data_IF_223336940664
#
_entry.id   IF_223336940664
#
_cell.length_a   1.000
_cell.length_b   1.000
_cell.length_c   1.000
_cell.angle_alpha   90.00
_cell.angle_beta   90.00
_cell.angle_gamma   90.00
#
_symmetry.space_group_name_H-M   'P 1'
#
loop_
_entity.id
_entity.type
_entity.pdbx_description
1 polymer ?
#
# COMPACT_ATOMS: atom_id res chain seq x y z
N UNK A 1 -7.24 0.04 -20.73
CA UNK A 1 -6.16 -0.26 -20.75
C UNK A 1 -4.90 0.40 -21.04
N UNK A 2 -5.34 1.85 -21.72
CA UNK A 2 -4.57 3.05 -22.10
C UNK A 2 -4.74 4.26 -21.22
N UNK A 3 -5.07 3.98 -19.69
CA UNK A 3 -5.01 4.86 -18.20
C UNK A 3 -3.79 5.82 -18.34
N UNK A 4 -3.81 7.31 -18.47
CA UNK A 4 -2.30 8.05 -18.39
C UNK A 4 -2.81 9.19 -17.56
N UNK A 5 -1.65 9.24 -16.71
CA UNK A 5 -1.28 9.89 -15.57
C UNK A 5 -0.66 11.58 -15.62
N UNK A 6 -0.83 12.59 -14.85
CA UNK A 6 -0.43 14.01 -14.83
C UNK A 6 0.97 13.91 -14.86
N UNK A 7 1.85 13.26 -14.13
CA UNK A 7 3.14 13.36 -13.58
C UNK A 7 3.93 13.38 -15.09
N UNK A 8 4.98 14.02 -15.06
CA UNK A 8 5.89 14.07 -16.33
C UNK A 8 7.14 12.28 -16.33
N UNK A 9 7.25 12.31 -17.55
CA UNK A 9 7.50 10.79 -17.52
C UNK A 9 8.67 11.32 -18.29
N UNK A 10 9.73 11.90 -18.54
CA UNK A 10 10.95 11.73 -19.09
C UNK A 10 11.19 13.93 -19.30
N UNK A 11 12.46 13.43 -19.45
CA UNK A 11 13.49 14.87 -19.57
C UNK A 11 13.42 14.91 -20.97
N UNK A 12 13.51 15.77 -21.70
CA UNK A 12 13.90 16.01 -23.38
C UNK A 12 12.44 15.79 -24.13
N UNK A 13 11.22 15.73 -23.37
CA UNK A 13 9.86 15.74 -24.54
C UNK A 13 9.08 16.97 -24.57
N UNK A 14 8.13 17.15 -25.50
CA UNK A 14 7.79 17.90 -25.62
C UNK A 14 5.98 18.23 -24.75
N UNK A 15 6.30 19.41 -24.56
CA UNK A 15 4.86 19.79 -24.07
C UNK A 15 4.20 20.56 -24.60
N UNK A 16 2.69 19.92 -24.77
CA UNK A 16 1.92 21.14 -25.91
C UNK A 16 0.13 20.64 -24.93
N UNK A 17 -0.71 21.86 -25.74
CA UNK A 17 -1.66 22.72 -25.07
C UNK A 17 -2.83 21.72 -26.71
N UNK A 18 -3.82 21.17 -26.18
CA UNK A 18 -5.06 20.91 -26.88
C UNK A 18 -6.13 21.90 -25.87
N UNK A 19 -6.31 23.07 -26.86
CA UNK A 19 -7.01 24.65 -26.29
C UNK A 19 -8.52 23.78 -26.75
N UNK A 20 -9.46 24.07 -26.06
CA UNK A 20 -11.13 23.94 -26.40
C UNK A 20 -11.20 25.11 -27.05
N UNK A 21 -12.28 24.73 -28.02
CA UNK A 21 -13.01 26.15 -29.10
C UNK A 21 -13.88 26.83 -27.85
N UNK A 22 -14.02 27.73 -27.63
CA UNK A 22 -15.48 28.13 -27.08
C UNK A 22 -15.89 29.43 -27.70
N UNK A 23 -17.16 29.63 -27.78
CA UNK A 23 -18.18 30.37 -28.12
C UNK A 23 -17.81 31.58 -27.89
N UNK A 24 -18.74 32.65 -28.80
CA UNK A 24 -18.62 33.94 -28.25
C UNK A 24 -18.80 34.35 -26.95
N UNK A 25 -19.92 33.17 -25.78
CA UNK A 25 -20.18 33.68 -24.79
C UNK A 25 -18.95 32.93 -23.60
N UNK A 26 -18.11 32.38 -24.23
CA UNK A 26 -17.38 31.69 -23.23
C UNK A 26 -17.45 30.11 -23.20
N UNK A 27 -18.74 29.70 -23.45
CA UNK A 27 -18.92 27.94 -23.82
C UNK A 27 -18.53 27.40 -24.89
N UNK A 28 -18.14 26.43 -23.84
CA UNK A 28 -17.17 25.22 -24.80
C UNK A 28 -18.26 24.49 -26.28
N UNK A 29 -17.91 24.59 -27.30
CA UNK A 29 -18.14 24.34 -28.61
C UNK A 29 -17.98 22.57 -28.51
N UNK A 30 -19.48 22.16 -27.85
CA UNK A 30 -19.16 20.56 -27.51
C UNK A 30 -19.30 19.87 -28.87
N UNK A 31 -19.43 20.16 -29.87
CA UNK A 31 -18.68 19.74 -31.49
C UNK A 31 -17.48 19.69 -31.35
N UNK A 32 -17.10 20.79 -31.88
CA UNK A 32 -15.64 20.89 -31.38
C UNK A 32 -14.75 19.93 -30.34
N UNK A 33 -15.34 20.35 -29.48
CA UNK A 33 -14.74 19.75 -28.24
C UNK A 33 -14.80 18.11 -28.44
N UNK A 34 -15.33 17.95 -28.82
CA UNK A 34 -15.89 16.44 -29.14
C UNK A 34 -14.49 15.92 -30.40
N UNK A 35 -14.38 16.65 -31.12
CA UNK A 35 -13.32 16.13 -32.18
C UNK A 35 -12.10 16.66 -31.70
N UNK A 36 -11.58 17.42 -31.04
CA UNK A 36 -10.46 17.58 -30.02
C UNK A 36 -9.98 16.32 -28.94
N UNK A 37 -11.55 16.24 -28.62
CA UNK A 37 -10.87 14.94 -27.45
C UNK A 37 -10.94 13.04 -28.39
N UNK A 38 -11.26 13.45 -29.26
CA UNK A 38 -11.68 12.00 -30.42
C UNK A 38 -10.15 12.05 -30.89
N UNK A 39 -9.11 13.21 -31.85
CA UNK A 39 -7.67 13.44 -31.20
C UNK A 39 -6.78 12.52 -30.58
N UNK A 40 -7.13 13.41 -29.50
CA UNK A 40 -6.31 12.77 -28.22
C UNK A 40 -6.43 11.12 -27.59
N UNK A 41 -8.26 11.16 -27.72
CA UNK A 41 -7.73 9.46 -27.38
C UNK A 41 -7.28 8.42 -28.11
N UNK A 42 -7.17 8.97 -29.79
CA UNK A 42 -6.86 8.19 -30.89
C UNK A 42 -5.35 8.29 -30.58
N UNK A 43 -4.66 9.19 -30.17
CA UNK A 43 -3.15 9.41 -30.02
C UNK A 43 -2.82 8.40 -28.65
N UNK A 44 -4.02 8.24 -27.21
CA UNK A 44 -3.37 7.74 -26.38
C UNK A 44 -3.22 6.18 -26.45
N UNK A 45 -4.28 6.01 -27.76
CA UNK A 45 -4.61 4.49 -27.99
C UNK A 45 -3.44 4.26 -28.91
N UNK A 46 -2.40 5.30 -29.55
CA UNK A 46 -1.68 4.79 -30.42
C UNK A 46 -0.41 5.02 -29.69
N UNK A 47 -0.21 5.19 -28.13
CA UNK A 47 1.08 5.39 -27.29
C UNK A 47 1.78 6.41 -27.44
N UNK A 48 1.23 7.37 -27.78
CA UNK A 48 1.68 8.54 -28.35
C UNK A 48 2.28 9.80 -27.15
N UNK A 49 0.78 9.59 -26.13
CA UNK A 49 0.75 10.72 -24.85
C UNK A 49 1.66 9.52 -24.01
N UNK A 50 2.40 10.44 -23.53
CA UNK A 50 3.19 10.18 -22.35
C UNK A 50 2.95 10.36 -20.60
N UNK A 51 2.22 11.57 -20.65
CA UNK A 51 0.88 12.13 -19.36
C UNK A 51 0.00 13.22 -20.11
N UNK A 52 -0.33 13.36 -19.24
CA UNK A 52 -1.49 14.56 -19.40
C UNK A 52 -2.33 15.29 -18.12
N UNK A 53 -2.50 16.19 -18.71
CA UNK A 53 -3.20 17.22 -17.02
C UNK A 53 -4.37 18.16 -18.08
N UNK A 54 -5.63 18.52 -17.37
CA UNK A 54 -6.46 19.14 -17.51
C UNK A 54 -5.94 20.39 -17.02
N UNK A 55 -6.38 21.29 -17.96
CA UNK A 55 -6.43 22.95 -17.00
C UNK A 55 -7.00 23.41 -16.25
N UNK A 56 -7.04 24.02 -15.36
CA UNK A 56 -7.85 24.78 -14.67
C UNK A 56 -7.56 25.63 -13.93
N UNK A 57 -7.88 26.24 -12.76
CA UNK A 57 -8.37 27.90 -12.55
C UNK A 57 -7.12 28.45 -12.77
N UNK A 58 -5.82 27.65 -12.08
CA UNK A 58 -4.53 28.75 -12.18
C UNK A 58 -3.71 28.56 -13.64
N UNK A 59 -4.50 27.81 -14.52
CA UNK A 59 -3.75 28.06 -15.81
C UNK A 59 -2.76 26.51 -16.45
N UNK A 60 -1.72 27.15 -17.73
CA UNK A 60 -0.86 26.57 -17.86
C UNK A 60 0.09 26.32 -16.64
N UNK A 61 0.21 27.42 -16.00
CA UNK A 61 1.36 27.07 -14.65
C UNK A 61 1.05 26.68 -13.25
N UNK A 62 0.01 26.56 -13.21
CA UNK A 62 -0.23 25.84 -11.79
C UNK A 62 -0.17 24.13 -12.71
N UNK A 63 -0.69 23.82 -13.97
CA UNK A 63 -0.73 22.82 -14.68
C UNK A 63 0.75 22.21 -14.77
N UNK A 64 1.51 22.96 -15.66
CA UNK A 64 3.04 22.28 -15.87
C UNK A 64 3.74 22.65 -13.84
N UNK A 65 3.62 23.23 -13.35
CA UNK A 65 3.81 23.14 -12.04
C UNK A 65 3.80 21.56 -11.18
N UNK A 66 2.20 21.38 -11.45
CA UNK A 66 1.89 20.11 -10.95
C UNK A 66 2.03 19.03 -11.56
N UNK A 67 2.37 18.88 -12.98
CA UNK A 67 3.10 17.73 -13.82
C UNK A 67 4.12 17.33 -13.08
N UNK A 68 5.23 18.45 -13.00
CA UNK A 68 6.69 18.56 -12.25
C UNK A 68 6.67 18.00 -10.99
N UNK A 69 5.62 17.83 -9.88
CA UNK A 69 5.72 17.90 -8.56
C UNK A 69 5.82 16.01 -8.45
N UNK A 70 6.83 15.86 -7.12
CA UNK A 70 7.15 14.49 -6.87
C UNK A 70 8.06 13.68 -7.48
N UNK A 71 8.24 13.89 -8.71
CA UNK A 71 9.43 13.57 -10.08
C UNK A 71 10.61 14.52 -10.22
N UNK A 72 10.44 15.62 -9.86
CA UNK A 72 11.38 16.52 -10.43
C UNK A 72 11.89 16.93 -11.48
N UNK A 73 11.00 16.37 -12.57
CA UNK A 73 11.50 16.71 -14.25
C UNK A 73 11.02 17.70 -14.36
N UNK A 74 11.87 18.85 -14.66
CA UNK A 74 12.24 20.28 -14.82
C UNK A 74 11.23 20.76 -16.12
N UNK A 75 11.22 22.00 -16.59
CA UNK A 75 10.50 22.08 -17.53
C UNK A 75 10.81 23.70 -18.24
N UNK A 76 11.59 24.01 -19.61
CA UNK A 76 11.21 24.84 -19.91
C UNK A 76 10.12 25.59 -21.12
N UNK A 77 9.28 26.59 -20.21
CA UNK A 77 8.33 26.90 -21.22
C UNK A 77 8.90 27.69 -22.11
N UNK A 78 8.20 27.85 -23.49
CA UNK A 78 8.29 28.83 -24.94
C UNK A 78 8.27 30.04 -24.11
N UNK A 79 9.14 31.10 -23.90
CA UNK A 79 9.26 32.84 -23.68
C UNK A 79 8.23 33.45 -24.71
N UNK A 80 7.95 32.78 -25.38
CA UNK A 80 7.25 33.52 -26.65
C UNK A 80 5.66 33.52 -26.02
N UNK A 81 5.59 32.73 -25.52
CA UNK A 81 3.75 33.12 -24.65
C UNK A 81 4.04 33.92 -24.03
N UNK A 82 2.22 34.46 -24.29
CA UNK A 82 2.14 35.74 -23.33
C UNK A 82 2.54 35.67 -21.85
N UNK A 83 2.84 36.15 -21.27
CA UNK A 83 2.94 35.98 -19.35
C UNK A 83 1.31 35.80 -18.79
N UNK A 84 -0.03 36.76 -19.57
CA UNK A 84 -1.03 36.75 -19.18
C UNK A 84 -1.92 35.51 -19.78
N UNK A 85 -1.13 34.81 -20.84
CA UNK A 85 -1.92 33.71 -21.01
C UNK A 85 -1.61 32.59 -20.05
N UNK A 86 -0.12 32.37 -19.45
CA UNK A 86 0.35 31.40 -18.52
C UNK A 86 -0.81 31.27 -17.35
N UNK A 87 -1.15 32.49 -16.84
CA UNK A 87 -2.28 32.21 -15.65
C UNK A 87 -3.56 31.94 -16.41
N UNK A 88 -4.29 32.16 -17.48
CA UNK A 88 -5.81 32.33 -18.15
C UNK A 88 -6.30 30.69 -17.54
N UNK A 89 -7.41 30.91 -16.67
CA UNK A 89 -8.28 29.69 -17.05
C UNK A 89 -8.51 28.88 -18.44
N UNK A 90 -8.45 27.75 -18.63
CA UNK A 90 -8.77 26.87 -19.80
C UNK A 90 -9.84 25.46 -19.27
N UNK A 91 -10.92 25.45 -18.70
CA UNK A 91 -10.90 24.99 -18.71
C UNK A 91 -11.22 23.35 -19.52
N UNK A 92 -11.31 22.38 -19.41
CA UNK A 92 -11.60 21.39 -20.13
C UNK A 92 -10.24 21.10 -21.15
N UNK A 93 -9.17 21.90 -21.39
CA UNK A 93 -8.21 21.51 -22.34
C UNK A 93 -7.14 20.86 -21.36
N UNK A 94 -6.29 20.37 -22.45
CA UNK A 94 -5.35 19.43 -22.12
C UNK A 94 -3.89 19.66 -22.29
N UNK A 95 -3.57 19.43 -21.52
CA UNK A 95 -1.47 19.56 -21.43
C UNK A 95 -1.06 18.21 -21.26
N UNK A 96 -0.35 18.39 -22.80
CA UNK A 96 0.29 16.65 -22.89
C UNK A 96 1.61 16.77 -23.11
N UNK A 97 2.07 15.77 -22.50
CA UNK A 97 3.96 15.37 -22.98
C UNK A 97 3.20 14.51 -23.85
N UNK A 98 4.67 14.33 -24.69
CA UNK A 98 4.73 13.54 -25.90
C UNK A 98 6.03 13.87 -26.70
N UNK A 99 6.57 12.58 -27.37
CA UNK A 99 8.14 12.83 -28.24
C UNK A 99 7.97 13.59 -29.09
N UNK A 100 6.63 13.68 -29.71
CA UNK A 100 6.31 13.90 -30.77
C UNK A 100 4.91 15.11 -31.13
N UNK A 101 4.95 15.74 -32.00
CA UNK A 101 4.56 17.09 -32.29
C UNK A 101 2.68 16.13 -32.47
N UNK A 102 2.09 16.68 -31.93
CA UNK A 102 0.29 16.16 -31.97
C UNK A 102 -0.45 17.01 -33.11
N UNK A 103 -0.90 16.34 -34.41
CA UNK A 103 -1.62 17.33 -34.67
C UNK A 103 -3.11 18.03 -33.85
N UNK A 104 -3.08 19.41 -33.92
CA UNK A 104 -4.21 20.24 -33.47
C UNK A 104 -3.32 20.63 -32.36
N UNK A 105 -2.55 20.40 -31.62
CA UNK A 105 -1.93 21.01 -30.15
C UNK A 105 -1.00 22.27 -30.74
N UNK A 106 -1.02 23.26 -29.69
CA UNK A 106 0.24 24.22 -29.64
C UNK A 106 0.96 23.99 -28.52
N UNK A 107 2.41 24.41 -29.47
CA UNK A 107 3.45 23.90 -28.75
C UNK A 107 3.97 24.62 -26.86
N UNK A 108 3.66 24.39 -26.14
CA UNK A 108 4.01 25.09 -24.74
C UNK A 108 5.62 24.78 -23.94
N UNK A 109 6.26 24.25 -24.75
CA UNK A 109 7.68 24.05 -23.89
C UNK A 109 8.17 22.48 -23.75
N UNK A 110 9.27 22.76 -23.42
CA UNK A 110 9.68 21.41 -23.15
C UNK A 110 10.39 20.62 -21.87
N UNK A 111 10.11 19.49 -21.72
CA UNK A 111 10.85 18.65 -20.52
C UNK A 111 12.18 18.70 -20.09
N UNK A 112 12.71 18.95 -19.31
CA UNK A 112 14.35 19.33 -18.99
C UNK A 112 14.45 17.90 -17.63
N UNK A 113 15.79 17.72 -17.09
CA UNK A 113 16.79 17.22 -16.08
C UNK A 113 17.50 18.16 -14.73
N UNK A 114 17.04 19.60 -14.95
CA UNK A 114 17.49 20.52 -14.14
C UNK A 114 16.85 20.79 -13.23
N UNK A 115 15.43 20.32 -12.86
CA UNK A 115 14.64 19.88 -11.61
C UNK A 115 13.75 21.61 -11.00
N UNK A 116 13.77 22.46 -12.30
CA UNK A 116 13.62 23.97 -12.33
C UNK A 116 12.36 23.90 -13.51
N UNK A 117 11.34 25.01 -13.12
CA UNK A 117 10.54 25.69 -13.86
C UNK A 117 11.09 27.03 -14.38
N UNK A 118 11.15 27.19 -15.77
CA UNK A 118 11.96 28.06 -16.75
C UNK A 118 11.14 28.58 -17.58
N UNK A 119 11.33 29.97 -17.29
CA UNK A 119 10.29 31.10 -18.44
C UNK A 119 10.79 32.26 -19.08
N UNK A 120 11.79 32.27 -20.16
CA UNK A 120 12.48 33.31 -20.47
C UNK A 120 13.87 33.34 -19.52
N UNK A 121 14.10 34.38 -19.05
CA UNK A 121 15.75 34.49 -17.72
C UNK A 121 15.32 33.89 -16.63
N UNK A 122 13.47 33.91 -16.30
CA UNK A 122 13.17 33.54 -14.81
C UNK A 122 13.83 31.63 -14.53
N UNK A 123 13.78 31.63 -13.81
CA UNK A 123 13.79 29.75 -13.21
C UNK A 123 13.53 29.50 -11.44
N UNK A 124 12.37 28.98 -11.21
CA UNK A 124 12.31 28.66 -9.83
C UNK A 124 12.37 27.15 -10.04
N UNK A 125 13.23 26.92 -8.84
CA UNK A 125 13.39 25.37 -8.21
C UNK A 125 12.08 24.45 -7.62
N UNK A 126 11.97 23.57 -8.33
CA UNK A 126 10.80 22.89 -8.23
C UNK A 126 10.48 22.64 -7.17
N UNK A 127 11.59 21.67 -5.81
CA UNK A 127 11.37 21.55 -4.63
C UNK A 127 10.92 23.09 -3.74
N UNK A 128 11.83 23.84 -3.98
CA UNK A 128 10.83 25.54 -3.35
C UNK A 128 9.49 25.73 -3.85
N UNK A 129 8.83 25.61 -5.11
CA UNK A 129 7.25 25.37 -5.65
C UNK A 129 6.81 24.25 -4.86
N UNK A 130 7.26 22.86 -4.30
CA UNK A 130 6.78 22.11 -3.64
C UNK A 130 6.29 22.50 -2.18
N UNK A 131 7.33 23.36 -1.58
CA UNK A 131 7.33 23.82 -0.21
C UNK A 131 6.22 24.50 0.17
N UNK A 132 6.30 25.82 -0.89
CA UNK A 132 5.37 27.07 -1.06
C UNK A 132 3.57 26.18 -1.53
N UNK A 133 3.64 25.33 -2.35
CA UNK A 133 1.98 24.27 -2.01
C UNK A 133 1.76 23.22 -1.14
N UNK A 134 2.86 23.05 -0.45
CA UNK A 134 2.65 21.73 0.82
C UNK A 134 1.66 22.95 2.12
N UNK A 135 2.68 23.88 2.35
CA UNK A 135 3.03 25.06 3.91
C UNK A 135 1.55 25.12 3.82
N UNK A 136 0.31 25.70 3.52
CA UNK A 136 -0.86 26.14 3.43
C UNK A 136 -1.78 25.16 4.32
N UNK A 137 -1.39 23.73 4.19
CA UNK A 137 -2.13 22.92 5.18
C UNK A 137 -1.77 21.78 5.44
N UNK A 138 -0.31 21.97 6.15
CA UNK A 138 0.45 21.43 6.90
C UNK A 138 0.45 21.66 8.30
N UNK A 139 0.02 22.69 9.32
CA UNK A 139 -0.49 22.99 10.59
C UNK A 139 -1.79 22.36 10.57
N UNK A 140 -2.71 21.85 9.96
CA UNK A 140 -3.89 20.85 9.59
C UNK A 140 -3.44 19.48 9.71
N UNK A 141 -2.65 19.29 8.36
CA UNK A 141 -2.89 17.93 7.66
C UNK A 141 -1.27 17.54 7.62
N UNK A 142 -0.55 17.50 8.57
CA UNK A 142 0.65 17.34 8.40
C UNK A 142 1.21 16.41 7.36
N UNK A 143 1.99 15.88 6.69
CA UNK A 143 2.51 15.29 5.80
C UNK A 143 3.08 14.26 6.02
N UNK A 144 3.83 14.17 7.45
CA UNK A 144 4.93 12.82 8.00
C UNK A 144 4.59 13.25 9.56
N UNK A 145 4.91 12.62 9.87
CA UNK A 145 5.87 12.77 11.59
C UNK A 145 7.01 13.26 11.80
N UNK A 146 7.15 14.25 12.74
CA UNK A 146 8.60 14.27 12.99
C UNK A 146 9.49 13.23 13.48
N UNK A 147 10.23 12.85 13.04
CA UNK A 147 11.03 11.44 13.35
C UNK A 147 12.66 11.57 13.30
N UNK A 148 13.26 11.14 13.94
CA UNK A 148 14.72 11.17 13.82
C UNK A 148 15.38 9.93 14.91
N UNK A 149 16.48 9.82 14.38
CA UNK A 149 17.50 8.63 14.49
C UNK A 149 17.75 7.67 13.42
N UNK A 150 18.58 6.99 13.39
CA UNK A 150 19.04 5.64 12.89
C UNK A 150 18.51 4.76 12.98
N UNK A 151 18.43 4.03 12.30
CA UNK A 151 17.86 2.20 12.33
C UNK A 151 18.70 1.25 11.73
N UNK A 152 19.05 0.39 12.00
CA UNK A 152 19.69 -0.56 11.16
C UNK A 152 18.63 -1.25 10.11
N UNK A 153 19.68 -1.01 8.95
CA UNK A 153 18.64 -2.74 7.75
C UNK A 153 18.89 -3.98 8.04
N UNK A 154 17.97 -4.70 8.91
CA UNK A 154 18.32 -6.05 9.16
C UNK A 154 18.50 -6.81 8.08
N UNK A 155 19.08 -8.26 8.30
CA UNK A 155 18.98 -9.49 7.12
C UNK A 155 19.46 -10.36 7.86
N UNK A 156 18.25 -11.61 7.83
CA UNK A 156 18.33 -12.75 8.43
C UNK A 156 18.09 -13.70 7.27
N UNK A 157 18.68 -14.24 7.13
CA UNK A 157 18.82 -15.65 6.12
C UNK A 157 18.82 -17.18 6.48
N UNK A 158 17.77 -17.76 6.41
CA UNK A 158 17.18 -19.14 6.46
C UNK A 158 17.98 -19.96 5.00
N UNK A 159 18.24 -21.35 5.38
CA UNK A 159 17.88 -22.00 3.67
C UNK A 159 18.82 -23.20 4.54
N UNK A 160 18.00 -24.81 4.21
CA UNK A 160 16.63 -24.26 3.20
C UNK A 160 15.64 -23.86 3.78
N UNK A 161 14.61 -23.63 2.69
CA UNK A 161 13.64 -23.04 3.08
C UNK A 161 12.42 -24.62 3.47
N UNK A 162 11.90 -24.49 4.68
CA UNK A 162 11.52 -25.59 5.23
C UNK A 162 9.88 -25.86 4.20
N UNK A 163 9.84 -27.26 3.72
CA UNK A 163 8.22 -27.47 3.32
C UNK A 163 7.35 -28.38 4.40
N UNK A 164 5.87 -28.53 4.09
CA UNK A 164 4.99 -29.23 4.65
C UNK A 164 5.81 -30.65 3.51
N UNK A 165 5.18 -31.72 4.77
CA UNK A 165 5.97 -33.21 4.06
C UNK A 165 4.68 -33.70 3.17
N UNK A 166 3.58 -33.58 3.41
CA UNK A 166 2.16 -33.99 2.98
C UNK A 166 2.17 -32.99 1.62
N UNK A 167 1.88 -33.50 0.91
CA UNK A 167 1.31 -32.59 -0.73
C UNK A 167 -0.18 -32.68 -0.76
N UNK A 168 -0.67 -31.75 -0.89
CA UNK A 168 -1.74 -31.62 -1.27
C UNK A 168 -2.62 -30.90 -2.88
N UNK A 169 -3.11 -31.66 -2.93
CA UNK A 169 -3.11 -30.82 -4.50
C UNK A 169 -4.00 -29.26 -4.35
N UNK A 170 -4.78 -29.28 -3.56
CA UNK A 170 -5.77 -27.97 -3.21
C UNK A 170 -5.93 -27.73 -1.74
N UNK A 171 -5.05 -27.12 -1.04
CA UNK A 171 -5.16 -26.83 0.34
C UNK A 171 -6.19 -26.08 0.68
N UNK A 172 -6.52 -26.61 1.63
CA UNK A 172 -7.99 -25.32 2.28
C UNK A 172 -7.40 -24.33 3.20
N UNK A 173 -8.03 -22.91 2.96
CA UNK A 173 -7.88 -21.61 3.85
C UNK A 173 -8.53 -21.35 4.02
N UNK A 174 -9.17 -20.83 5.48
CA UNK A 174 -10.22 -20.75 6.42
C UNK A 174 -9.78 -19.10 6.40
N UNK A 175 -10.97 -18.29 6.37
CA UNK A 175 -11.26 -16.96 6.17
C UNK A 175 -12.45 -16.21 6.81
N UNK A 176 -12.18 -16.17 8.16
CA UNK A 176 -13.27 -15.51 9.20
C UNK A 176 -13.77 -14.49 8.84
N UNK A 177 -14.86 -14.08 8.97
CA UNK A 177 -15.28 -13.03 8.50
C UNK A 177 -16.61 -12.74 9.79
N UNK A 178 -15.60 -11.09 10.21
CA UNK A 178 -16.40 -10.49 11.33
C UNK A 178 -17.00 -9.25 10.80
N UNK A 179 -18.19 -8.57 11.59
CA UNK A 179 -18.85 -7.39 11.23
C UNK A 179 -17.94 -6.74 11.21
N UNK A 180 -18.05 -5.41 10.53
CA UNK A 180 -16.62 -4.26 9.99
C UNK A 180 -15.19 -5.15 9.21
N UNK A 181 -15.18 -5.99 8.91
CA UNK A 181 -14.19 -6.36 7.89
C UNK A 181 -14.44 -6.20 6.74
N UNK A 182 -13.33 -6.01 5.70
CA UNK A 182 -13.49 -5.40 5.06
C UNK A 182 -12.69 -5.58 3.37
N UNK A 183 -11.77 -6.41 3.58
CA UNK A 183 -10.91 -7.27 2.70
C UNK A 183 -10.63 -8.89 2.94
N UNK A 184 -11.89 -9.60 3.24
CA UNK A 184 -11.92 -10.89 2.63
C UNK A 184 -12.27 -11.00 1.18
N UNK A 185 -12.88 -10.85 0.44
CA UNK A 185 -13.03 -10.86 -0.60
C UNK A 185 -11.54 -10.97 -1.46
N UNK A 186 -11.12 -9.68 -1.36
CA UNK A 186 -9.44 -9.60 -1.93
C UNK A 186 -8.40 -10.81 -1.80
N UNK A 187 -8.99 -11.08 0.19
CA UNK A 187 -8.01 -12.71 0.49
C UNK A 187 -8.49 -13.80 -0.35
N UNK A 188 -9.62 -13.84 -0.36
CA UNK A 188 -10.35 -15.08 -1.01
C UNK A 188 -9.51 -15.22 -2.83
N UNK A 189 -9.70 -14.07 -3.42
CA UNK A 189 -9.51 -14.37 -4.47
C UNK A 189 -7.70 -14.47 -4.93
N UNK A 190 -7.15 -13.73 -4.17
CA UNK A 190 -5.67 -14.15 -3.76
C UNK A 190 -5.07 -15.22 -3.89
N UNK A 191 -5.83 -15.94 -2.77
CA UNK A 191 -5.65 -17.29 -2.43
C UNK A 191 -5.71 -18.40 -3.53
N UNK A 192 -7.05 -17.88 -4.32
CA UNK A 192 -7.75 -18.81 -5.22
C UNK A 192 -6.65 -18.73 -6.05
N UNK A 193 -6.49 -17.30 -6.85
CA UNK A 193 -5.52 -17.20 -7.62
C UNK A 193 -4.31 -18.09 -7.88
N UNK A 194 -4.05 -18.12 -5.92
CA UNK A 194 -2.96 -19.09 -5.89
C UNK A 194 -2.70 -20.48 -5.72
N UNK A 195 -3.87 -20.63 -6.03
CA UNK A 195 -4.40 -22.34 -6.08
C UNK A 195 -5.17 -23.33 -5.06
N UNK A 196 -5.28 -22.18 -3.90
CA UNK A 196 -5.81 -22.50 -2.79
C UNK A 196 -7.83 -22.94 -2.79
N UNK A 197 -8.55 -23.66 -1.87
CA UNK A 197 -9.78 -23.64 -1.95
C UNK A 197 -9.69 -22.45 -0.67
N UNK A 198 -10.41 -21.63 -1.24
CA UNK A 198 -10.92 -20.38 -0.10
C UNK A 198 -12.39 -20.76 0.83
N UNK A 199 -12.26 -20.59 1.69
CA UNK A 199 -13.47 -21.19 2.50
C UNK A 199 -14.17 -20.05 3.84
N UNK A 200 -14.89 -19.03 3.53
CA UNK A 200 -15.53 -18.05 4.65
C UNK A 200 -16.64 -18.51 5.29
N UNK A 201 -16.30 -18.07 6.43
CA UNK A 201 -17.57 -18.31 7.45
C UNK A 201 -17.59 -16.73 8.29
N UNK A 202 -19.16 -16.13 8.30
CA UNK A 202 -19.52 -15.25 8.95
C UNK A 202 -20.05 -15.45 10.50
N UNK A 203 -18.87 -14.86 11.42
CA UNK A 203 -19.57 -14.21 12.73
C UNK A 203 -20.60 -13.67 12.90
N UNK A 204 -21.67 -14.55 13.27
CA UNK A 204 -23.39 -14.18 13.46
C UNK A 204 -22.75 -13.38 14.89
N UNK A 205 -23.46 -12.48 15.20
CA UNK A 205 -23.20 -12.11 17.12
C UNK A 205 -24.88 -11.16 17.37
N UNK A 206 -26.18 -11.32 16.49
CA UNK A 206 -27.27 -10.93 16.64
C UNK A 206 -27.72 -11.76 18.14
N UNK A 207 -27.69 -13.15 18.30
CA UNK A 207 -27.97 -13.21 19.05
C UNK A 207 -26.66 -14.35 20.11
N UNK A 208 -26.83 -15.06 21.50
CA UNK A 208 -26.16 -15.90 21.76
C UNK A 208 -26.18 -16.92 20.91
N UNK A 209 -26.79 -17.53 20.85
CA UNK A 209 -26.86 -19.08 19.82
C UNK A 209 -26.49 -18.72 18.38
N UNK A 210 -26.31 -17.71 17.92
CA UNK A 210 -25.90 -17.14 17.10
C UNK A 210 -24.24 -17.26 16.94
N UNK A 211 -24.17 -16.94 18.15
CA UNK A 211 -22.52 -16.59 18.49
C UNK A 211 -21.57 -18.35 19.01
N UNK A 212 -22.80 -19.22 19.19
CA UNK A 212 -22.45 -20.20 19.95
C UNK A 212 -22.35 -21.09 18.16
N UNK A 213 -23.49 -21.03 17.33
CA UNK A 213 -23.07 -21.64 16.12
C UNK A 213 -21.84 -21.32 15.08
N UNK A 214 -21.41 -20.08 15.29
CA UNK A 214 -20.51 -19.12 14.92
C UNK A 214 -19.57 -19.92 15.11
N UNK A 215 -19.19 -19.85 16.72
CA UNK A 215 -17.80 -20.27 16.84
C UNK A 215 -18.10 -22.00 16.69
N UNK A 216 -19.11 -22.95 16.57
CA UNK A 216 -18.66 -24.56 16.60
C UNK A 216 -18.61 -24.58 14.55
N UNK A 217 -19.24 -23.90 13.93
CA UNK A 217 -19.04 -23.15 12.51
C UNK A 217 -17.12 -23.52 12.43
N UNK A 218 -17.07 -22.25 12.79
CA UNK A 218 -15.77 -21.69 12.36
C UNK A 218 -14.46 -22.47 13.02
N UNK A 219 -14.76 -23.58 14.23
CA UNK A 219 -13.79 -23.93 14.58
C UNK A 219 -13.77 -25.49 13.71
N UNK A 220 -14.93 -26.06 13.67
CA UNK A 220 -14.67 -26.98 12.18
C UNK A 220 -14.27 -26.48 11.58
N UNK A 221 -14.35 -25.05 10.83
CA UNK A 221 -13.86 -24.96 9.20
C UNK A 221 -12.13 -24.85 9.58
N UNK A 222 -11.49 -24.41 10.91
CA UNK A 222 -10.30 -24.98 11.53
C UNK A 222 -9.72 -26.22 10.85
N UNK A 223 -10.48 -26.71 11.69
CA UNK A 223 -9.74 -28.38 12.05
C UNK A 223 -10.00 -28.97 10.36
N UNK A 224 -10.72 -28.88 9.40
CA UNK A 224 -11.14 -28.64 7.70
C UNK A 224 -9.95 -28.09 7.17
N UNK A 225 -9.03 -27.19 7.68
CA UNK A 225 -8.31 -26.21 6.65
C UNK A 225 -6.43 -26.47 7.26
N UNK A 226 -5.83 -26.32 6.10
CA UNK A 226 -4.61 -26.09 6.54
C UNK A 226 -3.82 -25.08 6.58
N UNK A 227 -4.61 -24.15 6.67
CA UNK A 227 -4.24 -22.45 6.51
C UNK A 227 -5.68 -21.33 7.33
N UNK A 228 -5.33 -21.04 8.18
CA UNK A 228 -6.03 -19.53 8.65
C UNK A 228 -5.55 -18.18 8.30
N UNK A 229 -5.91 -17.45 7.47
CA UNK A 229 -6.22 -15.79 7.30
C UNK A 229 -7.22 -15.37 7.77
N UNK A 230 -6.54 -13.99 8.56
CA UNK A 230 -7.65 -13.25 8.94
C UNK A 230 -7.48 -12.14 8.37
N UNK A 231 -8.55 -11.33 7.71
CA UNK A 231 -8.31 -10.51 6.77
C UNK A 231 -8.31 -9.06 7.78
N UNK A 232 -7.88 -7.98 6.77
CA UNK A 232 -8.00 -6.82 7.15
C UNK A 232 -9.50 -5.70 7.67
N UNK A 233 -9.57 -5.10 7.99
CA UNK A 233 -10.70 -3.92 8.21
C UNK A 233 -10.70 -3.43 9.27
N UNK A 234 -12.11 -3.41 9.75
CA UNK A 234 -12.30 -2.45 11.05
C UNK A 234 -13.30 -3.41 11.95
N UNK A 235 -12.87 -4.47 12.18
CA UNK A 235 -13.73 -5.30 12.78
C UNK A 235 -14.64 -4.57 14.26
N UNK A 236 -15.71 -4.67 14.45
CA UNK A 236 -16.60 -4.09 15.44
C UNK A 236 -15.79 -2.62 15.70
N UNK A 237 -16.00 -1.76 14.40
CA UNK A 237 -15.47 -0.75 14.66
C UNK A 237 -13.99 -0.25 15.15
N UNK A 238 -13.37 -0.78 15.49
CA UNK A 238 -12.01 -1.05 16.20
C UNK A 238 -12.84 -0.77 17.50
N UNK A 239 -14.12 -0.81 18.40
CA UNK A 239 -14.25 -0.76 19.67
C UNK A 239 -14.26 -2.08 19.46
N UNK A 240 -14.62 -2.48 21.69
CA UNK A 240 -14.99 -1.10 22.67
C UNK A 240 -13.13 -0.70 22.95
N UNK A 241 -12.15 -1.54 22.58
CA UNK A 241 -10.56 -1.03 23.32
C UNK A 241 -9.84 -1.56 22.22
N UNK A 242 -9.82 -0.72 20.54
CA UNK A 242 -8.77 -0.45 19.59
C UNK A 242 -8.80 -2.06 18.68
N UNK A 243 -8.11 -1.89 17.69
CA UNK A 243 -8.44 -2.86 16.70
C UNK A 243 -8.17 -4.13 16.86
N UNK A 244 -8.61 -5.04 16.18
CA UNK A 244 -8.25 -6.52 16.42
C UNK A 244 -8.79 -7.46 17.69
N UNK A 245 -9.05 -6.62 18.45
CA UNK A 245 -9.75 -7.12 19.57
C UNK A 245 -10.77 -8.08 19.56
N UNK A 246 -11.93 -7.39 18.69
CA UNK A 246 -13.00 -8.68 18.77
C UNK A 246 -12.81 -9.91 17.96
N UNK A 247 -12.13 -9.78 17.25
CA UNK A 247 -11.26 -11.04 16.38
C UNK A 247 -10.68 -11.99 17.61
N UNK A 248 -9.57 -11.33 18.54
CA UNK A 248 -9.15 -11.61 19.70
C UNK A 248 -10.32 -12.62 20.68
N UNK A 249 -11.08 -11.48 21.05
CA UNK A 249 -11.47 -12.34 22.15
C UNK A 249 -12.65 -13.60 21.42
N UNK A 250 -13.08 -13.94 19.79
CA UNK A 250 -13.48 -15.19 19.43
C UNK A 250 -12.63 -15.77 19.32
N UNK A 251 -11.45 -15.72 19.07
CA UNK A 251 -10.40 -16.81 19.18
C UNK A 251 -10.21 -17.53 20.07
N UNK A 252 -9.96 -16.95 21.55
CA UNK A 252 -9.60 -16.84 23.01
C UNK A 252 -10.73 -17.96 23.15
N UNK A 253 -11.92 -18.33 22.24
CA UNK A 253 -13.02 -19.04 23.27
C UNK A 253 -12.46 -20.59 23.06
N UNK A 254 -12.17 -21.48 23.85
CA UNK A 254 -11.75 -22.65 24.27
C UNK A 254 -11.91 -23.83 22.88
N UNK A 255 -12.92 -23.39 22.45
CA UNK A 255 -13.09 -24.30 21.04
C UNK A 255 -12.05 -23.69 19.47
N UNK A 256 -12.40 -22.99 19.73
CA UNK A 256 -11.13 -21.73 18.49
C UNK A 256 -9.70 -21.96 19.07
N UNK A 257 -9.36 -21.68 19.92
CA UNK A 257 -7.96 -21.94 20.78
C UNK A 257 -7.55 -23.30 20.42
N UNK A 258 -8.62 -24.52 20.85
CA UNK A 258 -7.86 -25.81 20.62
C UNK A 258 -7.63 -26.19 19.51
N UNK A 259 -8.93 -25.60 18.18
CA UNK A 259 -8.69 -25.92 17.00
C UNK A 259 -7.28 -25.15 16.19
N UNK A 260 -7.12 -23.99 16.63
CA UNK A 260 -5.87 -23.21 16.12
C UNK A 260 -4.52 -23.89 16.74
N UNK A 261 -4.75 -24.28 17.83
CA UNK A 261 -3.19 -24.86 18.52
C UNK A 261 -3.21 -26.52 17.94
N UNK A 262 -3.90 -26.82 17.74
CA UNK A 262 -4.26 -28.53 16.98
C UNK A 262 -3.35 -28.13 15.36
N UNK A 263 -4.05 -27.10 14.40
CA UNK A 263 -3.53 -26.73 13.35
C UNK A 263 -1.91 -26.14 13.26
N UNK A 264 -1.54 -25.56 14.47
CA UNK A 264 -0.04 -25.48 14.45
C UNK A 264 1.09 -25.99 15.40
N UNK A 265 0.45 -27.04 16.40
CA UNK A 265 1.26 -27.97 17.14
C UNK A 265 1.05 -29.33 16.67
N UNK A 266 0.04 -29.92 15.90
CA UNK A 266 0.01 -31.15 15.08
C UNK A 266 -0.10 -31.36 14.11
N UNK A 267 -0.55 -30.25 12.98
CA UNK A 267 -1.01 -30.90 11.66
C UNK A 267 0.05 -29.79 10.98
N UNK A 268 0.86 -28.90 11.20
CA UNK A 268 1.63 -28.00 10.84
C UNK A 268 1.40 -27.00 9.70
N UNK A 269 0.18 -26.57 10.42
CA UNK A 269 -0.26 -25.40 9.36
C UNK A 269 0.00 -24.18 9.41
N UNK A 270 -0.09 -23.23 8.61
CA UNK A 270 0.25 -22.13 8.23
C UNK A 270 -1.22 -21.03 8.86
N UNK A 271 -0.43 -20.03 9.53
CA UNK A 271 -1.60 -18.69 9.88
C UNK A 271 -1.25 -17.05 9.52
N UNK A 272 -1.97 -16.42 8.47
CA UNK A 272 -1.57 -15.55 8.73
C UNK A 272 -2.55 -14.34 8.98
N UNK A 273 -2.22 -12.89 9.03
CA UNK A 273 -2.81 -11.52 9.13
C UNK A 273 -2.09 -10.47 8.94
N UNK A 274 -3.29 -9.89 8.02
CA UNK A 274 -3.03 -8.68 7.71
C UNK A 274 -4.14 -7.59 8.10
N UNK A 275 -3.47 -6.51 8.76
CA UNK A 275 -3.67 -5.42 9.15
C UNK A 275 -4.54 -5.26 10.55
N UNK A 276 -5.77 -5.54 9.98
CA UNK A 276 -6.79 -6.24 11.48
C UNK A 276 -6.41 -7.56 11.77
N UNK A 277 -5.79 -8.39 10.65
CA UNK A 277 -5.79 -9.39 11.02
C UNK A 277 -3.83 -9.72 12.01
N UNK A 278 -3.04 -8.91 11.60
CA UNK A 278 -1.93 -8.50 12.40
C UNK A 278 -2.31 -8.20 13.87
N UNK A 279 -3.13 -7.54 13.91
CA UNK A 279 -3.93 -6.62 15.06
C UNK A 279 -4.83 -7.90 16.46
N UNK A 280 -5.11 -8.74 15.68
CA UNK A 280 -5.91 -9.93 16.01
C UNK A 280 -4.47 -10.53 16.59
N UNK A 281 -3.60 -11.24 15.62
CA UNK A 281 -2.58 -11.99 15.78
C UNK A 281 -1.89 -11.44 17.19
N UNK A 282 -1.39 -10.43 16.94
CA UNK A 282 -0.41 -9.78 17.97
C UNK A 282 -1.24 -9.74 19.22
N UNK A 283 -2.61 -9.59 19.40
CA UNK A 283 -3.39 -9.26 20.87
C UNK A 283 -3.96 -11.36 21.36
N UNK A 284 -3.34 -12.20 20.63
CA UNK A 284 -3.46 -13.25 21.15
C UNK A 284 -1.82 -13.52 21.43
N UNK A 285 -1.07 -13.20 20.99
CA UNK A 285 0.57 -14.10 21.77
C UNK A 285 0.70 -14.65 20.16
N UNK A 286 -0.08 -14.93 19.26
CA UNK A 286 0.50 -15.92 17.84
C UNK A 286 2.11 -15.47 17.20
N UNK A 287 1.89 -14.12 17.33
CA UNK A 287 3.00 -13.27 16.95
C UNK A 287 3.69 -12.88 18.39
N UNK A 288 4.75 -12.70 18.88
CA UNK A 288 5.84 -13.43 18.59
C UNK A 288 5.72 -14.89 18.53
N UNK A 289 4.59 -15.59 19.37
CA UNK A 289 5.09 -16.46 20.22
C UNK A 289 4.89 -17.74 19.57
N UNK A 290 3.90 -17.94 18.85
CA UNK A 290 3.42 -19.47 17.95
C UNK A 290 2.27 -19.73 18.19
N UNK A 291 1.96 -19.34 19.81
CA UNK A 291 0.74 -19.44 20.49
C UNK A 291 -0.28 -18.79 21.14
N UNK A 292 -1.41 -19.33 21.12
CA UNK A 292 -2.82 -18.38 22.02
C UNK A 292 -1.84 -17.99 23.54
N UNK A 293 -1.62 -17.20 24.30
CA UNK A 293 -1.40 -17.07 25.18
C UNK A 293 -2.11 -15.67 25.80
N UNK A 294 -1.88 -15.24 27.51
CA UNK A 294 -2.09 -13.50 28.26
C UNK A 294 -1.19 -13.08 27.69
N UNK A 295 -1.69 -11.56 27.29
CA UNK A 295 -0.52 -10.36 26.56
C UNK A 295 -0.08 -9.89 28.01
N UNK A 296 0.86 -9.79 28.31
CA UNK A 296 1.39 -8.74 29.24
C UNK A 296 2.18 -7.54 28.67
N UNK A 297 2.55 -6.34 29.53
CA UNK A 297 2.96 -5.05 29.04
C UNK A 297 4.08 -5.13 28.75
N UNK A 298 4.96 -6.21 28.42
CA UNK A 298 6.64 -6.10 27.81
C UNK A 298 6.42 -6.87 26.35
N UNK A 299 5.20 -7.49 25.78
CA UNK A 299 4.93 -7.96 24.94
C UNK A 299 5.41 -6.82 23.79
N UNK A 300 4.95 -6.98 22.19
CA UNK A 300 5.28 -6.02 21.43
C UNK A 300 3.51 -6.21 21.34
N UNK A 301 3.25 -5.12 20.46
CA UNK A 301 1.76 -5.05 20.23
C UNK A 301 1.75 -3.74 19.18
N UNK A 302 0.54 -3.58 18.72
CA UNK A 302 0.33 -2.18 17.68
C UNK A 302 -0.43 -1.24 18.56
N UNK A 303 -0.50 0.13 18.18
CA UNK A 303 -0.96 1.12 18.37
C UNK A 303 -1.24 2.52 17.36
N UNK A 304 -1.76 3.40 17.90
CA UNK A 304 -1.98 4.62 16.96
C UNK A 304 -0.66 5.02 16.45
N UNK A 305 -0.93 5.46 14.93
CA UNK A 305 0.17 6.10 14.25
C UNK A 305 0.79 7.36 14.91
N UNK A 306 1.45 7.78 14.87
CA UNK A 306 2.78 8.65 15.50
C UNK A 306 1.86 10.23 14.91
N UNK A 307 1.49 10.10 13.14
CA UNK A 307 1.28 10.99 12.39
C UNK A 307 -0.49 11.66 12.96
N UNK A 308 -1.17 10.61 14.30
CA UNK A 308 -2.53 11.18 14.78
C UNK A 308 -3.31 10.93 13.79
N UNK A 309 -2.97 10.35 12.67
CA UNK A 309 -4.50 9.64 11.80
C UNK A 309 -4.51 8.69 10.71
N UNK A 310 -5.49 8.04 10.33
CA UNK A 310 -5.48 7.11 9.45
C UNK A 310 -4.54 7.42 8.52
N UNK A 311 -3.47 6.56 7.45
CA UNK A 311 -2.91 6.25 6.32
C UNK A 311 -3.24 5.36 5.65
N UNK A 312 -3.57 6.42 4.13
CA UNK A 312 -4.06 5.49 3.32
C UNK A 312 -2.50 5.94 1.92
N UNK A 313 -1.48 4.71 1.71
CA UNK A 313 -0.07 5.02 1.04
C UNK A 313 0.32 3.68 0.64
N UNK A 314 1.26 3.96 -0.08
CA UNK A 314 2.00 3.04 -0.70
C UNK A 314 3.47 2.98 -0.58
N UNK A 315 4.22 2.54 0.85
CA UNK A 315 5.36 2.93 1.64
C UNK A 315 5.86 1.57 0.68
N UNK A 316 7.61 1.81 0.45
CA UNK A 316 8.83 0.77 0.16
C UNK A 316 8.77 -0.20 1.70
N UNK A 317 8.41 -1.22 1.60
CA UNK A 317 8.76 -2.39 2.44
C UNK A 317 10.07 -3.74 1.44
N UNK A 318 11.08 -3.66 2.82
CA UNK A 318 11.92 -5.03 2.57
C UNK A 318 11.65 -5.48 3.75
N UNK A 319 12.31 -7.29 2.57
CA UNK A 319 12.38 -8.60 3.04
C UNK A 319 13.82 -8.29 4.23
N UNK A 320 13.36 -8.16 5.19
CA UNK A 320 14.58 -8.43 6.34
C UNK A 320 14.86 -9.37 6.94
N UNK A 321 14.04 -10.76 6.85
CA UNK A 321 14.12 -12.34 7.09
C UNK A 321 12.83 -13.09 5.89
N UNK A 322 13.58 -14.30 5.71
CA UNK A 322 13.08 -15.18 5.05
C UNK A 322 12.58 -16.12 5.81
N UNK A 323 12.70 -16.01 7.20
CA UNK A 323 12.55 -17.24 8.34
C UNK A 323 11.10 -18.06 7.51
N UNK A 324 9.87 -17.18 7.29
CA UNK A 324 8.75 -17.80 7.07
C UNK A 324 8.45 -18.66 6.05
N UNK A 325 7.79 -19.43 6.39
CA UNK A 325 7.33 -20.18 4.87
C UNK A 325 6.58 -19.44 4.06
N UNK A 326 5.80 -18.03 4.37
CA UNK A 326 5.07 -17.41 3.60
C UNK A 326 6.40 -16.49 2.88
N UNK A 327 7.19 -16.44 2.93
CA UNK A 327 8.13 -15.52 2.48
C UNK A 327 8.86 -16.35 1.36
N UNK A 328 8.80 -17.57 1.05
CA UNK A 328 9.98 -18.62 0.66
C UNK A 328 9.98 -18.03 -1.21
N UNK A 329 9.14 -17.17 -1.57
CA UNK A 329 9.37 -16.87 -2.71
C UNK A 329 9.51 -15.37 -3.02
N UNK A 330 10.38 -14.95 -1.88
CA UNK A 330 11.29 -13.61 -1.64
C UNK A 330 13.00 -13.83 -1.19
N UNK A 331 13.14 -13.07 -1.65
CA UNK A 331 14.87 -12.83 -0.95
C UNK A 331 14.81 -12.21 -0.38
N UNK A 332 15.58 -12.04 0.90
CA UNK A 332 16.50 -10.96 1.72
C UNK A 332 16.69 -10.04 1.19
N UNK A 333 16.51 -8.55 1.08
CA UNK A 333 16.72 -7.86 0.23
C UNK A 333 15.53 -7.26 -0.80
N UNK A 334 14.39 -7.57 -1.03
CA UNK A 334 14.01 -7.75 -1.66
C UNK A 334 12.58 -6.71 -1.40
N UNK A 335 12.66 -5.09 -2.27
CA UNK A 335 11.72 -4.24 -2.18
C UNK A 335 10.25 -4.27 -2.88
N UNK A 336 9.34 -4.08 -2.32
CA UNK A 336 8.15 -3.66 -2.19
C UNK A 336 7.17 -3.01 -1.97
N UNK A 337 6.24 -2.28 -2.74
CA UNK A 337 5.36 -1.19 -2.77
C UNK A 337 4.26 -1.96 -2.32
N UNK A 338 4.05 -1.39 -0.63
CA UNK A 338 2.60 -2.15 -0.01
C UNK A 338 1.61 -1.25 0.36
N UNK A 339 0.55 -1.76 -0.03
CA UNK A 339 -0.85 -0.49 0.05
C UNK A 339 -0.61 -0.89 1.59
N UNK A 340 -1.15 0.40 1.87
CA UNK A 340 -1.50 0.46 3.74
C UNK A 340 -2.38 1.50 3.72
N UNK A 341 -3.98 1.07 4.70
CA UNK A 341 -4.61 1.45 5.55
C UNK A 341 -5.17 1.39 6.64
N UNK A 342 -4.62 2.05 7.61
CA UNK A 342 -4.83 1.94 8.90
C UNK A 342 -4.66 3.22 9.96
N UNK A 343 -5.26 2.86 11.11
CA UNK A 343 -5.16 4.25 12.20
C UNK A 343 -4.15 3.87 13.31
N UNK A 344 -4.15 2.46 13.72
CA UNK A 344 -3.30 1.76 14.74
C UNK A 344 -2.67 0.76 14.07
N UNK A 345 -1.24 0.96 13.06
CA UNK A 345 -1.09 0.57 12.65
C UNK A 345 1.12 0.39 13.29
N UNK A 346 1.11 1.20 14.19
CA UNK A 346 2.29 1.13 14.77
C UNK A 346 2.98 0.33 15.90
N UNK A 347 3.91 -0.59 15.18
CA UNK A 347 5.18 -1.49 15.97
C UNK A 347 5.53 -0.75 16.89
N UNK A 348 5.23 -1.24 18.28
CA UNK A 348 5.79 -0.60 19.71
C UNK A 348 6.31 -2.05 20.18
N UNK A 349 7.82 -2.08 20.69
CA UNK A 349 8.25 -2.93 21.37
C UNK A 349 9.69 -2.32 22.38
N UNK A 350 10.21 -2.79 23.43
CA UNK A 350 11.53 -2.26 24.35
C UNK A 350 12.23 -2.91 23.47
N UNK A 351 13.82 -2.41 23.70
CA UNK A 351 15.14 -2.92 23.28
C UNK A 351 15.18 -4.13 23.53
N UNK A 352 15.45 -4.40 24.60
CA UNK A 352 15.27 -6.18 24.88
C UNK A 352 14.34 -6.79 23.81
N UNK A 353 13.44 -6.40 23.91
CA UNK A 353 12.16 -7.35 23.11
C UNK A 353 12.37 -7.49 21.54
N UNK A 354 12.88 -6.37 21.15
CA UNK A 354 13.57 -5.97 19.31
C UNK A 354 14.75 -6.65 19.58
N UNK A 355 15.72 -7.07 20.55
CA UNK A 355 17.03 -7.71 20.34
C UNK A 355 16.51 -9.17 20.03
N UNK A 356 15.76 -9.49 20.94
CA UNK A 356 15.61 -11.25 20.96
C UNK A 356 14.78 -11.02 19.12
N UNK A 357 13.88 -10.37 19.26
CA UNK A 357 13.00 -10.30 17.60
C UNK A 357 14.11 -10.45 16.76
N UNK A 358 15.37 -9.96 16.52
CA UNK A 358 16.12 -9.43 15.83
C UNK A 358 17.21 -10.51 15.90
N UNK A 359 17.43 -11.17 16.96
CA UNK A 359 18.44 -12.44 17.01
C UNK A 359 17.55 -13.27 16.70
N UNK A 360 16.21 -13.60 16.86
CA UNK A 360 15.54 -14.89 15.85
C UNK A 360 15.60 -14.45 14.76
N UNK A 361 15.69 -14.08 14.16
CA UNK A 361 14.95 -13.11 12.54
C UNK A 361 13.51 -13.54 12.26
N UNK A 362 13.03 -12.91 13.49
CA UNK A 362 11.23 -12.18 13.55
C UNK A 362 10.66 -11.00 12.63
N UNK A 363 11.57 -10.34 12.67
CA UNK A 363 11.51 -9.08 11.73
C UNK A 363 11.44 -10.05 10.15
N UNK A 364 10.19 -9.75 9.91
CA UNK A 364 9.59 -10.34 8.35
C UNK A 364 10.64 -9.41 7.72
N UNK A 365 9.36 -7.49 7.83
CA UNK A 365 9.69 -6.55 7.00
C UNK A 365 10.06 -5.25 7.23
N UNK A 366 10.48 -4.50 6.90
CA UNK A 366 10.75 -3.09 7.37
C UNK A 366 10.30 -1.79 6.00
N UNK A 367 9.90 -0.87 7.13
CA UNK A 367 9.64 0.36 5.96
C UNK A 367 11.03 1.11 5.99
N UNK A 368 11.34 1.31 4.33
CA UNK A 368 12.34 1.68 3.46
C UNK A 368 12.37 2.84 2.80
N UNK A 369 13.62 3.60 2.81
CA UNK A 369 13.67 5.17 1.67
C UNK A 369 14.02 4.71 0.70
N UNK A 370 14.13 5.48 -0.75
CA UNK A 370 14.10 5.03 -2.15
C UNK A 370 15.48 4.19 -2.25
N UNK A 371 16.85 4.68 -1.12
CA UNK A 371 17.82 3.91 -1.18
C UNK A 371 17.71 2.05 -0.44
N UNK A 372 16.98 2.24 -0.21
CA UNK A 372 16.33 0.30 0.45
C UNK A 372 16.87 0.44 1.68
N UNK A 373 17.20 1.58 2.28
CA UNK A 373 17.45 1.32 3.87
C UNK A 373 16.33 1.77 4.93
N UNK A 374 16.61 0.90 5.64
CA UNK A 374 15.46 0.95 6.60
C UNK A 374 15.22 2.51 7.35
N UNK A 375 14.37 3.18 7.37
CA UNK A 375 14.52 4.95 8.02
C UNK A 375 13.27 5.07 9.16
N UNK A 376 13.56 5.68 9.91
CA UNK A 376 12.69 6.39 10.83
C UNK A 376 11.68 7.72 10.29
N UNK A 377 11.81 8.01 8.85
CA UNK A 377 11.78 9.18 8.77
C UNK A 377 9.95 8.79 8.09
N UNK A 378 9.07 9.66 8.86
CA UNK A 378 8.24 9.31 8.77
C UNK A 378 7.09 9.50 7.42
N UNK A 379 7.86 10.36 6.25
CA UNK A 379 7.32 9.82 4.85
C UNK A 379 7.96 8.80 4.42
N UNK A 380 8.28 7.63 4.77
CA UNK A 380 8.62 6.21 4.31
C UNK A 380 8.41 5.20 5.51
N UNK A 381 7.87 5.80 7.05
CA UNK A 381 7.33 4.92 7.52
C UNK A 381 6.06 5.94 8.29
N UNK A 382 4.99 5.30 7.31
CA UNK A 382 3.91 6.54 7.77
C UNK A 382 3.29 5.92 8.88
N UNK A 383 3.47 5.07 9.77
CA UNK A 383 2.97 4.98 11.39
C UNK A 383 4.28 5.24 12.49
N UNK A 384 5.16 5.11 11.99
CA UNK A 384 6.04 5.83 12.89
C UNK A 384 6.29 4.27 13.92
N UNK A 385 6.19 3.38 13.27
CA UNK A 385 6.89 1.92 14.04
C UNK A 385 8.45 1.79 14.31
N UNK A 386 8.47 1.78 15.35
CA UNK A 386 10.00 1.59 16.32
C UNK A 386 10.51 0.83 15.31
N UNK A 387 12.06 0.77 15.10
CA UNK A 387 12.82 0.14 14.19
C UNK A 387 12.53 -0.14 12.90
N UNK A 388 11.22 0.62 12.47
CA UNK A 388 11.26 0.41 11.07
C UNK A 388 10.13 -0.58 10.50
N UNK A 389 9.67 -1.18 12.13
CA UNK A 389 9.15 -2.78 11.59
C UNK A 389 7.80 -2.58 10.93
N UNK A 390 7.18 -3.60 9.79
CA UNK A 390 5.76 -3.46 9.14
C UNK A 390 5.23 -4.50 9.57
N UNK A 391 6.18 -5.58 9.44
CA UNK A 391 5.73 -6.77 10.12
C UNK A 391 6.36 -8.31 10.93
N UNK A 392 5.84 -8.98 11.44
CA UNK A 392 7.18 -10.03 12.05
C UNK A 392 6.19 -11.11 11.98
N UNK A 393 6.94 -12.46 12.53
CA UNK A 393 6.23 -14.02 12.93
C UNK A 393 6.66 -14.44 13.82
N UNK A 394 6.12 -15.61 14.22
CA UNK A 394 5.97 -16.53 15.13
C UNK A 394 7.64 -17.15 15.12
N UNK A 395 8.40 -17.22 15.96
CA UNK A 395 9.74 -17.98 16.08
C UNK A 395 10.46 -18.86 15.24
N UNK A 396 9.01 -19.89 14.83
CA UNK A 396 8.96 -20.73 13.96
C UNK A 396 8.70 -20.85 12.23
N UNK A 397 8.35 -19.14 12.32
CA UNK A 397 7.65 -18.36 11.37
C UNK A 397 6.60 -18.98 10.71
N UNK A 398 5.69 -19.79 11.04
CA UNK A 398 4.49 -20.39 10.66
C UNK A 398 3.06 -19.22 10.40
N UNK A 399 3.46 -18.62 11.49
CA UNK A 399 2.19 -17.61 11.47
C UNK A 399 3.55 -15.94 11.35
N UNK A 400 2.41 -15.34 10.35
CA UNK A 400 2.77 -14.23 10.11
C UNK A 400 1.86 -13.17 9.68
N UNK A 401 1.99 -11.88 11.05
CA UNK A 401 1.64 -10.90 10.88
C UNK A 401 1.91 -9.86 10.08
N UNK A 402 1.31 -8.96 9.40
CA UNK A 402 1.76 -7.59 8.60
C UNK A 402 0.61 -6.88 8.26
N UNK A 403 1.22 -5.39 8.07
CA UNK A 403 -0.07 -4.32 8.06
C UNK A 403 -0.16 -4.10 6.35
N UNK A 404 0.91 -4.31 6.25
CA UNK A 404 0.76 -4.09 4.55
C UNK A 404 -0.26 -5.21 3.78
N UNK A 405 -1.31 -4.24 3.00
CA UNK A 405 -2.10 -5.23 1.96
C UNK A 405 -1.82 -6.01 0.95
N UNK A 406 -0.55 -6.99 1.33
CA UNK A 406 -0.53 -7.93 0.16
C UNK A 406 -1.67 -8.79 -0.69
N UNK A 407 -3.17 -8.45 -0.53
CA UNK A 407 -4.15 -8.93 -0.81
C UNK A 407 -4.66 -8.10 -2.15
N UNK A 408 -4.10 -6.67 -2.06
CA UNK A 408 -4.67 -5.39 -2.26
C UNK A 408 -3.86 -5.84 -4.02
N UNK A 409 -3.99 -6.65 -4.54
CA UNK A 409 -3.05 -6.93 -5.91
C UNK A 409 -4.50 -6.88 -6.98
N UNK A 410 -4.48 -6.33 -8.48
CA UNK A 410 -5.07 -6.46 -9.34
C UNK A 410 -4.31 -6.21 -10.66
N UNK A 411 -5.11 -6.61 -11.71
CA UNK A 411 -4.97 -6.11 -12.60
C UNK A 411 -4.66 -4.53 -12.92
N UNK A 412 -3.70 -3.62 -13.89
CA UNK A 412 -4.00 -2.38 -13.92
C UNK A 412 -4.12 -1.41 -12.65
N UNK A 413 -3.61 -2.00 -11.29
CA UNK A 413 -3.40 -0.84 -10.10
C UNK A 413 -2.25 -0.45 -9.94
N UNK A 414 -2.11 0.91 -9.79
CA UNK A 414 -1.20 1.74 -9.25
C UNK A 414 -0.68 2.05 -10.08
N UNK A 415 -1.00 2.16 -11.28
CA UNK A 415 0.07 2.14 -12.48
C UNK A 415 1.50 3.80 -12.53
N UNK A 416 1.00 4.39 -11.89
CA UNK A 416 1.21 5.75 -11.09
C UNK A 416 2.54 5.79 -10.26
N UNK A 417 2.67 4.39 -9.61
CA UNK A 417 3.35 4.01 -8.68
C UNK A 417 4.83 2.90 -9.12
N UNK A 418 5.89 3.04 -8.72
CA UNK A 418 6.58 2.64 -9.87
C UNK A 418 7.24 1.66 -8.58
N UNK A 419 7.39 0.46 -8.86
CA UNK A 419 7.78 -0.96 -7.59
C UNK A 419 7.22 -2.36 -7.98
N UNK A 420 7.69 -3.39 -7.68
CA UNK A 420 7.18 -4.53 -7.32
C UNK A 420 5.90 -4.47 -6.11
N UNK A 421 4.61 -4.54 -6.42
CA UNK A 421 3.88 -4.98 -5.49
C UNK A 421 3.47 -6.23 -4.95
N UNK A 422 3.74 -7.53 -5.84
CA UNK A 422 3.93 -8.94 -4.82
C UNK A 422 4.85 -9.30 -4.98
N UNK A 423 4.58 -9.65 -3.14
CA UNK A 423 5.36 -10.32 -2.62
C UNK A 423 5.37 -11.80 -2.60
N UNK A 424 4.22 -12.47 -3.50
CA UNK A 424 3.73 -13.92 -3.42
C UNK A 424 3.14 -14.35 -2.37
N UNK A 425 3.19 -14.22 -1.39
CA UNK A 425 3.39 -14.41 -0.10
C UNK A 425 1.85 -15.61 -0.09
N UNK A 426 0.87 -15.20 -1.11
CA UNK A 426 -0.17 -16.28 -1.27
C UNK A 426 0.31 -17.19 -1.80
N UNK A 427 0.95 -17.46 -2.64
CA UNK A 427 1.24 -18.70 -3.67
C UNK A 427 3.32 -19.03 -2.68
N UNK A 428 3.22 -18.72 -1.79
CA UNK A 428 4.06 -19.42 -0.72
C UNK A 428 3.43 -19.86 -0.02
N UNK A 429 2.16 -19.96 0.66
CA UNK A 429 1.51 -20.60 1.45
C UNK A 429 0.89 -21.77 0.72
N UNK A 430 0.73 -21.56 -0.11
CA UNK A 430 0.16 -22.39 -1.09
C UNK A 430 1.17 -23.84 -1.17
N UNK A 431 2.14 -23.32 -1.70
CA UNK A 431 3.57 -23.79 -2.11
C UNK A 431 3.91 -25.37 -0.60
N UNK A 432 3.86 -24.07 0.26
CA UNK A 432 4.26 -24.72 1.28
C UNK A 432 3.40 -26.12 2.37
#
# INVERSE_FOLDING_TARGET
ESVITSELKSSESLLQLFSLPLDKNGVPDLVAVKAVYDVIIKANREGKILSAKTIGYGGLAEAVTKMAFGNGIGVDINDRIDPAFLFKPLYGSILIESFEILEGSTPIGKTTDNNKIVFGSDAIAINELMEVWEAPLRSVYPEKAETSGAVETLSFKVTPIVYHKDKLAKPQVFIPVFPGTNCEYDSVKAFENAGAKAVTTIFRNQSAQDIINSIDEMAAQIRASQMIMIPGGFSAGDQPNGSGKFIASVFRNPKMMDAVMDLLNNRDGLVLGICNGFQALIKLGLVPNGEICEITEEMPTLTFNTIGRHVSTIPMTRISSNLSPWLANTKVGDIHRMPMSHGEGRFIASDAVLKILIENGQIATQYVDFEGAATLDGRFNPNGSVYAVEGITSQDGRVLGKMGHSERIGKNLYKNIPGNMDQQIFKAGVNY
#
